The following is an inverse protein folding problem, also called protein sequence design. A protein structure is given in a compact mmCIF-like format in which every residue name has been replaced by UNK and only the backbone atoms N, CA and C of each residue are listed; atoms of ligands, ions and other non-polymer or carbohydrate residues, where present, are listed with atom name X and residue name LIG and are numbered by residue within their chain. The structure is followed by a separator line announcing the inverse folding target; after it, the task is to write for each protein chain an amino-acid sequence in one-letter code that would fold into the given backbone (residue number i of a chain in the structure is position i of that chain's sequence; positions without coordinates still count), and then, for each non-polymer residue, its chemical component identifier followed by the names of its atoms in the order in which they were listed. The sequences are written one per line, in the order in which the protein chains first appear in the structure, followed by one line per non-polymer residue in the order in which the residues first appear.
data_IF_066720792806
#
_entry.id   IF_066720792806
#
_cell.length_a   1.000
_cell.length_b   1.000
_cell.length_c   1.000
_cell.angle_alpha   90.00
_cell.angle_beta   90.00
_cell.angle_gamma   90.00
#
_symmetry.space_group_name_H-M   'P 1'
#
loop_
_entity.id
_entity.type
_entity.pdbx_description
1 polymer ?
#
# COMPACT_ATOMS: atom_id res chain seq x y z
N UNK A 1 -35.47 -21.59 62.17
CA UNK A 1 -36.27 -22.63 63.16
C UNK A 1 -37.40 -22.59 62.43
N UNK A 2 -37.85 -23.37 62.51
CA UNK A 2 -39.63 -24.00 62.11
C UNK A 2 -39.50 -23.94 60.74
N UNK A 3 -40.28 -24.70 59.65
CA UNK A 3 -41.18 -26.44 59.59
C UNK A 3 -42.49 -25.41 59.56
N UNK A 4 -42.97 -26.14 58.15
CA UNK A 4 -44.18 -26.28 58.03
C UNK A 4 -44.65 -27.36 56.29
N UNK A 5 -45.24 -28.28 57.05
CA UNK A 5 -45.24 -29.11 55.61
C UNK A 5 -46.97 -29.56 55.50
N UNK A 6 -46.86 -30.06 54.20
CA UNK A 6 -48.34 -30.58 53.54
C UNK A 6 -48.33 -30.31 52.10
N UNK A 7 -49.07 -31.47 51.60
CA UNK A 7 -49.32 -32.73 51.55
C UNK A 7 -49.91 -33.36 50.32
N UNK A 8 -49.29 -34.52 49.83
CA UNK A 8 -49.98 -35.31 49.06
C UNK A 8 -50.76 -35.04 47.72
N UNK A 9 -50.47 -35.87 46.67
CA UNK A 9 -50.99 -36.29 45.75
C UNK A 9 -50.35 -37.02 44.59
N UNK A 10 -50.60 -38.55 44.97
CA UNK A 10 -49.93 -39.83 44.06
C UNK A 10 -50.79 -40.19 43.38
N UNK A 11 -50.21 -40.57 41.91
CA UNK A 11 -50.82 -40.90 41.13
C UNK A 11 -49.41 -41.52 40.20
N UNK A 12 -49.35 -43.11 39.64
CA UNK A 12 -48.71 -43.46 39.26
C UNK A 12 -48.98 -43.76 37.37
N UNK A 13 -48.18 -43.86 36.83
CA UNK A 13 -47.88 -44.71 35.81
C UNK A 13 -46.20 -44.90 35.45
N UNK A 14 -46.55 -46.65 35.63
CA UNK A 14 -45.40 -47.59 35.27
C UNK A 14 -45.01 -47.50 33.47
N UNK A 15 -44.45 -47.15 32.80
CA UNK A 15 -43.80 -47.57 31.43
C UNK A 15 -42.38 -47.66 31.35
N UNK A 16 -42.18 -48.99 31.68
CA UNK A 16 -40.15 -49.22 31.47
C UNK A 16 -40.32 -49.42 29.97
N UNK A 17 -38.99 -48.46 29.20
CA UNK A 17 -38.93 -49.10 28.27
C UNK A 17 -36.86 -48.86 28.63
N UNK A 18 -36.52 -50.17 29.17
CA UNK A 18 -34.79 -50.50 28.96
C UNK A 18 -34.37 -50.13 27.75
N UNK A 19 -33.52 -49.20 27.29
CA UNK A 19 -32.41 -48.87 26.47
C UNK A 19 -31.37 -48.20 26.59
N UNK A 20 -30.33 -48.82 27.05
CA UNK A 20 -28.87 -48.09 27.24
C UNK A 20 -28.53 -48.34 26.05
N UNK A 21 -27.81 -46.58 25.61
CA UNK A 21 -27.03 -46.47 24.37
C UNK A 21 -26.28 -44.87 25.25
N UNK A 22 -25.08 -45.08 25.76
CA UNK A 22 -24.35 -44.09 26.13
C UNK A 22 -24.21 -43.10 24.86
N UNK A 23 -24.22 -41.61 25.17
CA UNK A 23 -23.53 -40.96 24.30
C UNK A 23 -23.82 -39.41 24.64
N UNK A 24 -22.21 -38.78 25.19
CA UNK A 24 -22.03 -37.66 25.93
C UNK A 24 -22.70 -36.27 25.41
N UNK A 25 -22.70 -35.43 26.32
CA UNK A 25 -23.17 -34.53 26.19
C UNK A 25 -22.17 -33.38 25.09
N UNK A 26 -22.34 -32.78 24.51
CA UNK A 26 -21.86 -31.57 23.51
C UNK A 26 -23.06 -30.78 23.20
N UNK A 27 -23.13 -28.96 24.21
CA UNK A 27 -23.80 -28.08 23.62
C UNK A 27 -22.99 -27.97 22.33
N UNK A 28 -24.17 -26.99 21.34
CA UNK A 28 -23.58 -26.03 20.17
C UNK A 28 -22.81 -25.20 20.72
N UNK A 29 -21.54 -25.45 19.69
CA UNK A 29 -21.11 -24.28 19.91
C UNK A 29 -21.14 -23.62 19.06
N UNK A 30 -21.37 -22.34 19.31
CA UNK A 30 -21.60 -21.06 18.41
C UNK A 30 -20.23 -20.84 17.68
N UNK A 31 -19.96 -20.74 16.13
CA UNK A 31 -19.12 -20.43 15.59
C UNK A 31 -19.06 -19.04 15.61
N UNK A 32 -18.00 -18.65 16.21
CA UNK A 32 -17.72 -17.24 16.21
C UNK A 32 -17.28 -16.78 15.18
N UNK A 33 -17.99 -16.09 14.60
CA UNK A 33 -17.60 -15.12 13.16
C UNK A 33 -16.17 -13.81 13.53
N UNK A 34 -15.23 -14.94 12.83
CA UNK A 34 -14.22 -14.28 12.48
C UNK A 34 -13.96 -12.51 12.12
N UNK A 35 -13.18 -11.52 12.52
CA UNK A 35 -13.38 -10.72 12.23
C UNK A 35 -13.34 -10.23 10.12
N UNK A 36 -14.37 -9.56 10.00
CA UNK A 36 -14.84 -9.68 8.73
C UNK A 36 -13.43 -8.94 7.91
N UNK A 37 -12.67 -9.38 7.07
CA UNK A 37 -11.47 -9.03 6.38
C UNK A 37 -11.98 -7.49 5.27
N UNK A 38 -11.11 -6.60 5.67
CA UNK A 38 -11.42 -5.70 4.57
C UNK A 38 -11.15 -5.67 3.40
N UNK A 39 -11.73 -5.51 2.39
CA UNK A 39 -11.90 -5.38 1.37
C UNK A 39 -10.60 -4.91 0.85
N UNK A 40 -9.72 -6.44 0.37
CA UNK A 40 -8.36 -6.10 -0.56
C UNK A 40 -8.01 -4.70 -1.43
N UNK A 41 -7.42 -3.57 -0.66
CA UNK A 41 -7.39 -2.48 -1.76
C UNK A 41 -6.63 -3.01 -3.26
N UNK A 42 -7.83 -1.90 -4.15
CA UNK A 42 -7.42 -2.24 -5.77
C UNK A 42 -5.77 -1.93 -6.07
N UNK A 43 -5.40 -3.08 -6.71
CA UNK A 43 -3.65 -2.83 -7.60
C UNK A 43 -4.06 -1.45 -8.26
N UNK A 44 -3.29 -0.09 -8.14
CA UNK A 44 -3.06 0.84 -8.95
C UNK A 44 -2.41 0.64 -10.03
N UNK A 45 -2.44 0.60 -11.45
CA UNK A 45 -1.36 1.05 -12.01
C UNK A 45 -1.08 2.77 -12.22
N UNK A 46 0.44 2.85 -12.30
CA UNK A 46 0.93 4.06 -11.63
C UNK A 46 0.47 4.84 -13.09
N UNK A 47 -0.62 4.82 -14.50
CA UNK A 47 -0.76 6.02 -14.92
C UNK A 47 -1.92 6.35 -14.37
N UNK A 48 -2.57 5.38 -13.23
CA UNK A 48 -3.83 5.91 -12.84
C UNK A 48 -3.67 7.14 -11.61
N UNK A 49 -2.19 7.18 -11.02
CA UNK A 49 -1.99 8.56 -10.61
C UNK A 49 -1.64 9.87 -11.35
N UNK A 50 -1.61 10.04 -12.84
CA UNK A 50 -1.26 10.87 -13.80
C UNK A 50 -2.42 11.30 -13.85
N UNK A 51 -2.98 12.90 -13.50
CA UNK A 51 -4.26 13.53 -14.31
C UNK A 51 -4.42 13.45 -15.80
N UNK A 52 -5.39 13.40 -16.51
CA UNK A 52 -6.02 12.78 -17.65
C UNK A 52 -5.66 14.05 -18.30
N UNK A 53 -6.07 15.48 -17.95
CA UNK A 53 -5.56 16.63 -18.52
C UNK A 53 -4.01 17.38 -18.05
N UNK A 54 -3.63 16.54 -17.90
CA UNK A 54 -1.93 17.11 -17.62
C UNK A 54 -1.14 16.19 -18.49
N UNK A 55 -0.73 17.49 -19.28
CA UNK A 55 0.35 16.93 -20.57
C UNK A 55 1.65 17.50 -20.77
N UNK A 56 2.60 17.15 -19.43
CA UNK A 56 3.75 17.62 -19.61
C UNK A 56 4.78 18.17 -20.51
N UNK A 57 4.19 17.45 -22.00
CA UNK A 57 4.93 17.34 -23.27
C UNK A 57 4.27 18.74 -24.47
N UNK A 58 3.28 19.39 -23.61
CA UNK A 58 2.61 20.63 -24.66
C UNK A 58 3.63 21.53 -24.83
N UNK A 59 4.67 21.76 -24.26
CA UNK A 59 5.89 23.03 -24.11
C UNK A 59 6.80 22.59 -25.17
N UNK A 60 6.72 21.25 -25.54
CA UNK A 60 8.33 20.77 -26.15
C UNK A 60 8.14 20.71 -27.40
N UNK A 61 6.26 20.23 -28.10
CA UNK A 61 6.16 19.62 -29.16
C UNK A 61 6.70 20.40 -30.61
N UNK A 62 6.92 21.61 -30.05
CA UNK A 62 6.99 22.86 -31.38
C UNK A 62 8.92 23.09 -31.20
N UNK A 63 9.88 22.15 -30.41
CA UNK A 63 11.32 22.58 -30.55
C UNK A 63 11.68 21.23 -31.21
N UNK A 64 12.49 21.60 -32.03
CA UNK A 64 13.41 21.05 -33.03
C UNK A 64 14.64 20.30 -32.04
N UNK A 65 14.35 19.17 -30.85
CA UNK A 65 15.59 18.82 -29.85
C UNK A 65 17.03 18.10 -30.78
N UNK A 66 16.89 18.07 -31.54
CA UNK A 66 17.99 17.56 -32.84
C UNK A 66 19.17 18.69 -33.44
N UNK A 67 18.79 19.96 -33.20
CA UNK A 67 19.21 21.20 -33.07
C UNK A 67 20.10 21.64 -32.00
N UNK A 68 19.52 21.05 -30.77
CA UNK A 68 20.30 21.14 -29.71
C UNK A 68 21.91 20.54 -29.60
N UNK A 69 22.96 21.26 -28.69
CA UNK A 69 23.92 20.36 -28.35
C UNK A 69 23.73 20.51 -26.70
N UNK A 70 24.40 19.49 -26.00
CA UNK A 70 24.17 19.39 -25.11
C UNK A 70 25.54 19.97 -23.83
N UNK A 71 25.66 20.70 -24.45
CA UNK A 71 26.57 22.35 -23.93
C UNK A 71 25.84 23.40 -24.52
N UNK A 72 24.81 23.41 -24.85
CA UNK A 72 24.03 24.97 -25.35
C UNK A 72 23.33 25.54 -23.94
N UNK A 73 23.28 26.36 -24.13
CA UNK A 73 22.85 27.38 -22.78
C UNK A 73 21.22 26.98 -22.48
N UNK A 74 21.15 27.22 -23.81
CA UNK A 74 19.22 26.80 -24.06
C UNK A 74 19.04 25.75 -23.31
N UNK A 75 19.53 24.53 -23.93
CA UNK A 75 19.44 22.98 -23.73
C UNK A 75 19.53 22.81 -22.20
N UNK A 76 20.23 23.18 -21.46
CA UNK A 76 20.35 24.04 -19.92
C UNK A 76 18.75 24.38 -19.37
N UNK A 77 18.57 24.98 -19.60
CA UNK A 77 17.32 25.50 -19.37
C UNK A 77 16.52 24.85 -19.66
N UNK A 78 16.01 24.20 -21.17
CA UNK A 78 15.01 23.14 -21.39
C UNK A 78 15.08 22.58 -20.01
N UNK A 79 16.52 21.94 -19.69
CA UNK A 79 16.20 20.78 -18.94
C UNK A 79 15.86 21.16 -17.32
N UNK A 80 16.04 22.32 -17.08
CA UNK A 80 15.64 22.97 -15.72
C UNK A 80 13.99 23.22 -15.70
N UNK A 81 13.87 24.17 -16.78
CA UNK A 81 12.41 24.33 -16.74
C UNK A 81 11.51 22.53 -17.02
N UNK A 82 11.80 21.91 -17.43
CA UNK A 82 10.97 20.21 -17.57
C UNK A 82 11.08 19.83 -16.46
N UNK A 83 12.28 19.69 -15.51
CA UNK A 83 13.11 19.32 -14.65
C UNK A 83 11.54 19.68 -12.98
N UNK A 84 11.41 21.75 -13.58
CA UNK A 84 10.49 22.03 -12.39
C UNK A 84 8.63 22.03 -12.66
N UNK A 85 8.61 21.05 -14.01
CA UNK A 85 7.49 21.34 -14.55
C UNK A 85 7.30 19.74 -13.72
N UNK A 86 8.17 18.93 -13.73
CA UNK A 86 7.87 17.25 -13.44
C UNK A 86 8.29 17.44 -11.36
N UNK A 87 9.06 18.17 -11.20
CA UNK A 87 8.18 18.51 -9.30
C UNK A 87 7.08 19.02 -9.81
N UNK A 88 6.42 19.93 -9.89
CA UNK A 88 5.45 20.26 -10.06
C UNK A 88 4.27 19.50 -10.81
N UNK A 89 4.67 18.58 -10.95
CA UNK A 89 3.14 17.93 -11.46
C UNK A 89 1.81 17.32 -10.49
N UNK A 90 0.86 17.58 -10.87
CA UNK A 90 -0.16 17.46 -9.97
C UNK A 90 -0.93 16.06 -9.82
N UNK A 91 -1.37 16.03 -8.89
CA UNK A 91 -2.02 14.48 -8.74
C UNK A 91 -3.39 14.65 -9.12
N UNK A 92 -3.55 13.18 -9.04
CA UNK A 92 -4.92 12.93 -9.39
C UNK A 92 -6.31 12.66 -7.98
N UNK A 93 -6.18 13.92 -7.57
CA UNK A 93 -7.17 14.20 -6.57
C UNK A 93 -8.43 13.15 -6.25
N UNK A 94 -9.02 12.60 -6.94
CA UNK A 94 -9.83 11.67 -6.58
C UNK A 94 -9.22 10.62 -6.20
N UNK A 95 -7.85 10.19 -6.12
CA UNK A 95 -7.23 9.01 -5.50
C UNK A 95 -6.92 9.45 -4.20
N UNK A 96 -7.13 10.76 -3.55
CA UNK A 96 -6.86 11.26 -2.21
C UNK A 96 -7.56 10.51 -0.87
N UNK A 97 -6.89 9.91 0.20
CA UNK A 97 -8.16 9.15 1.10
C UNK A 97 -8.55 7.68 0.72
N UNK A 98 -7.87 6.86 -0.47
CA UNK A 98 -8.48 5.62 -1.43
C UNK A 98 -7.46 4.74 -0.77
N UNK A 99 -7.89 3.39 -0.41
CA UNK A 99 -7.68 2.57 -0.32
C UNK A 99 -6.50 1.69 -1.58
N UNK A 100 -5.28 2.31 -1.55
CA UNK A 100 -4.19 1.77 -2.97
C UNK A 100 -3.16 0.54 -2.42
N UNK A 101 -2.89 0.04 -3.50
CA UNK A 101 -1.79 -0.51 -3.23
C UNK A 101 -1.00 -0.58 -4.64
N UNK A 102 0.15 -0.56 -4.50
CA UNK A 102 1.00 -0.62 -5.87
C UNK A 102 2.28 -1.04 -5.65
N UNK A 103 2.41 -1.42 -6.82
CA UNK A 103 4.02 -2.64 -6.91
C UNK A 103 4.93 -1.64 -7.81
N UNK A 104 6.12 -1.35 -7.12
CA UNK A 104 7.21 -0.94 -7.71
C UNK A 104 8.37 -1.11 -6.99
N UNK A 105 9.62 -0.30 -7.42
CA UNK A 105 11.35 -0.40 -6.50
C UNK A 105 11.35 0.53 -5.50
N UNK A 106 12.22 0.22 -4.42
CA UNK A 106 12.65 0.90 -3.58
C UNK A 106 13.92 2.01 -3.72
N UNK A 107 13.59 3.10 -3.42
CA UNK A 107 14.42 4.28 -3.00
C UNK A 107 14.54 4.30 -1.79
N UNK A 108 15.66 4.29 -0.65
CA UNK A 108 15.64 4.09 0.38
C UNK A 108 15.56 5.87 0.82
N UNK A 109 15.18 6.12 1.83
CA UNK A 109 15.32 7.55 2.51
C UNK A 109 16.28 6.97 3.89
N UNK A 110 16.06 6.23 4.40
CA UNK A 110 16.65 5.72 5.41
C UNK A 110 17.23 4.26 5.23
N UNK A 111 18.28 3.74 5.69
CA UNK A 111 19.02 2.49 5.87
C UNK A 111 19.49 2.14 7.28
N UNK A 112 19.24 1.65 8.16
CA UNK A 112 19.66 1.31 9.34
C UNK A 112 19.80 0.00 9.23
N UNK A 113 20.62 -0.54 10.88
CA UNK A 113 20.98 -1.73 10.65
C UNK A 113 19.80 -3.05 10.96
N UNK A 114 18.75 -2.10 11.44
CA UNK A 114 17.12 -2.50 11.83
C UNK A 114 16.25 -3.05 10.37
N UNK A 115 16.71 -2.21 9.50
CA UNK A 115 15.91 -2.12 7.95
C UNK A 115 15.84 -1.14 7.29
N UNK A 116 15.12 -0.27 6.66
CA UNK A 116 14.53 0.70 5.55
C UNK A 116 12.72 0.56 6.18
N UNK A 117 12.52 1.46 6.67
CA UNK A 117 11.20 1.96 7.23
C UNK A 117 11.18 3.01 6.12
N UNK A 118 11.69 4.15 5.90
CA UNK A 118 11.24 5.35 5.00
C UNK A 118 11.81 5.05 3.98
N UNK A 119 11.43 4.97 2.62
CA UNK A 119 11.36 5.08 1.26
C UNK A 119 10.66 5.91 -0.03
N UNK A 120 11.19 6.10 -0.80
CA UNK A 120 9.97 6.50 -2.30
C UNK A 120 9.96 5.10 -3.06
N UNK A 121 8.51 4.63 -3.35
CA UNK A 121 8.23 3.89 -4.01
C UNK A 121 8.16 4.88 -5.60
N UNK A 122 8.77 3.80 -6.57
CA UNK A 122 9.17 4.68 -8.13
C UNK A 122 8.50 3.32 -9.21
N UNK A 123 7.86 3.82 -10.27
CA UNK A 123 7.45 3.04 -11.10
C UNK A 123 8.31 2.03 -11.89
N UNK A 124 9.82 2.76 -11.67
CA UNK A 124 10.79 1.65 -12.66
C UNK A 124 12.06 1.81 -12.08
N UNK A 125 12.92 0.89 -12.08
CA UNK A 125 14.35 0.29 -11.83
C UNK A 125 15.23 1.31 -12.18
N UNK A 126 15.66 1.87 -11.30
CA UNK A 126 16.88 2.90 -11.61
C UNK A 126 16.34 4.29 -11.76
N UNK A 127 15.19 4.92 -11.04
CA UNK A 127 14.84 6.25 -10.47
C UNK A 127 15.55 6.59 -10.02
N UNK A 128 15.66 8.12 -9.69
CA UNK A 128 16.77 8.78 -8.51
C UNK A 128 17.36 8.30 -8.90
N UNK A 129 18.64 6.64 -8.88
CA UNK A 129 19.78 6.51 -8.64
C UNK A 129 20.49 7.17 -9.90
N UNK A 130 20.51 6.33 -10.88
CA UNK A 130 21.11 6.09 -12.25
C UNK A 130 20.19 7.15 -13.63
N UNK A 131 19.05 7.15 -13.34
CA UNK A 131 18.22 8.24 -14.06
C UNK A 131 17.78 9.65 -13.52
N UNK A 132 17.30 10.41 -14.31
CA UNK A 132 16.30 11.69 -13.38
C UNK A 132 15.04 11.21 -12.67
N UNK A 133 15.03 11.46 -11.06
CA UNK A 133 13.60 11.98 -11.27
C UNK A 133 12.45 11.45 -11.33
N UNK A 134 11.77 10.67 -11.53
CA UNK A 134 10.15 10.77 -12.16
C UNK A 134 9.59 12.12 -11.62
N UNK A 135 8.36 12.00 -12.33
CA UNK A 135 7.57 13.47 -12.24
C UNK A 135 6.89 12.99 -10.91
N UNK A 136 6.58 14.30 -9.94
CA UNK A 136 6.23 13.93 -8.33
C UNK A 136 4.67 13.06 -8.16
N UNK A 137 4.01 13.27 -9.58
CA UNK A 137 2.78 12.37 -9.57
C UNK A 137 2.81 10.57 -9.75
N UNK A 138 4.33 10.62 -9.97
CA UNK A 138 4.96 9.45 -10.32
C UNK A 138 5.90 8.38 -9.27
N UNK A 139 6.26 9.30 -7.98
CA UNK A 139 6.92 9.07 -6.97
C UNK A 139 5.71 8.55 -5.47
N UNK A 140 5.81 7.91 -4.66
CA UNK A 140 5.06 8.02 -3.64
C UNK A 140 5.94 7.45 -2.61
N UNK A 141 5.62 8.50 -1.43
CA UNK A 141 6.38 8.39 -0.22
C UNK A 141 5.89 7.63 0.80
N UNK A 142 6.51 6.26 0.86
CA UNK A 142 6.29 5.15 1.96
C UNK A 142 6.89 5.25 3.44
N UNK A 143 5.89 5.25 4.26
CA UNK A 143 6.60 5.15 5.58
C UNK A 143 6.00 3.94 6.13
N UNK A 144 6.49 2.77 6.52
CA UNK A 144 6.65 1.45 6.79
C UNK A 144 6.00 1.88 8.58
N UNK A 145 5.33 0.80 9.05
CA UNK A 145 5.28 1.02 10.84
C UNK A 145 6.03 0.56 11.58
N UNK A 146 6.77 -0.03 10.63
CA UNK A 146 8.42 -0.62 11.29
C UNK A 146 9.17 -0.69 10.27
N UNK A 147 10.73 -0.56 11.02
CA UNK A 147 12.00 -1.70 9.88
C UNK A 147 11.46 -2.26 9.10
N UNK A 148 11.73 -2.66 7.55
CA UNK A 148 11.89 -3.83 7.30
C UNK A 148 12.77 -4.03 6.85
N UNK A 149 12.97 -5.65 7.84
CA UNK A 149 14.10 -6.22 7.56
C UNK A 149 14.83 -6.85 6.09
N UNK A 150 15.84 -6.58 5.92
CA UNK A 150 16.75 -7.10 4.51
C UNK A 150 15.87 -6.76 3.46
N UNK A 151 15.30 -5.46 3.63
CA UNK A 151 15.25 -4.48 2.26
C UNK A 151 16.01 -3.71 1.40
N UNK A 152 16.39 -3.60 0.21
CA UNK A 152 17.28 -2.76 -0.16
C UNK A 152 16.73 -2.22 -1.56
N UNK A 153 17.70 -0.97 -1.79
CA UNK A 153 17.42 0.08 -2.92
C UNK A 153 17.32 -1.16 -4.04
N UNK A 154 15.92 -0.86 -4.69
CA UNK A 154 15.47 -0.95 -5.97
C UNK A 154 14.77 -2.79 -5.72
N UNK A 155 14.84 -3.29 -4.76
CA UNK A 155 13.87 -4.26 -4.44
C UNK A 155 12.38 -4.13 -4.58
N UNK A 156 12.26 -4.81 -5.60
CA UNK A 156 10.89 -4.44 -5.74
C UNK A 156 9.65 -5.37 -4.68
N UNK A 157 8.64 -3.99 -4.51
CA UNK A 157 7.89 -4.41 -3.87
C UNK A 157 6.49 -3.96 -4.44
N UNK A 158 5.65 -4.61 -3.10
CA UNK A 158 4.25 -4.27 -3.32
C UNK A 158 3.72 -3.36 -1.94
N UNK A 159 3.26 -2.11 -1.95
CA UNK A 159 2.51 -1.43 -1.25
C UNK A 159 1.28 -1.57 -1.21
N UNK A 160 0.67 -1.69 0.25
CA UNK A 160 -0.70 -1.35 0.15
C UNK A 160 -0.65 -0.50 1.32
N UNK A 161 -2.29 0.85 1.14
CA UNK A 161 -2.46 1.56 2.77
C UNK A 161 -3.30 2.36 1.53
N UNK A 162 -3.76 3.89 2.88
CA UNK A 162 -4.40 4.61 2.14
C UNK A 162 -3.36 5.79 1.72
N UNK A 163 -3.55 5.85 0.18
CA UNK A 163 -3.05 6.63 -0.39
C UNK A 163 -3.17 8.30 0.10
N UNK A 164 -2.60 9.39 -0.02
CA UNK A 164 -2.85 10.64 0.24
C UNK A 164 -2.02 11.49 -0.66
N UNK A 165 -2.80 12.75 -0.94
CA UNK A 165 -1.78 14.04 -1.39
C UNK A 165 -1.29 14.33 -0.70
N UNK A 166 0.26 14.35 -0.63
CA UNK A 166 1.46 14.73 0.41
C UNK A 166 2.81 15.17 -0.30
N UNK A 167 2.60 15.96 -0.02
CA UNK A 167 4.46 15.95 -0.63
C UNK A 167 5.41 16.17 0.15
N UNK A 168 6.29 14.88 -0.16
CA UNK A 168 7.46 15.35 0.48
C UNK A 168 8.77 16.05 -0.67
N UNK A 169 9.56 16.11 -0.25
CA UNK A 169 10.86 16.86 -1.05
C UNK A 169 12.45 16.59 -0.70
N UNK A 170 13.20 15.30 -1.71
CA UNK A 170 14.44 14.99 -1.09
C UNK A 170 15.23 16.24 -2.32
N UNK A 171 16.41 16.46 -1.92
CA UNK A 171 17.20 17.24 -2.59
C UNK A 171 17.90 16.81 -3.88
N UNK A 172 18.00 15.16 -3.60
CA UNK A 172 18.67 14.56 -4.69
C UNK A 172 17.58 13.02 -5.44
N UNK A 173 16.84 13.31 -4.40
CA UNK A 173 15.77 11.92 -5.08
C UNK A 173 14.13 12.67 -5.36
N UNK A 174 14.31 14.29 -5.84
CA UNK A 174 13.32 14.89 -6.00
C UNK A 174 12.00 15.09 -5.01
N UNK A 175 10.60 15.05 -5.73
CA UNK A 175 9.55 15.41 -5.09
C UNK A 175 8.75 14.20 -5.15
N UNK A 176 7.79 13.72 -4.12
CA UNK A 176 6.77 13.44 -4.22
C UNK A 176 5.14 13.89 -3.92
N UNK A 177 4.46 13.39 -4.67
CA UNK A 177 3.31 13.95 -4.96
C UNK A 177 2.09 13.10 -4.18
N UNK A 178 2.66 11.77 -3.64
CA UNK A 178 1.98 10.87 -2.83
C UNK A 178 2.35 10.31 -1.73
N UNK A 179 1.69 10.02 -0.18
CA UNK A 179 2.18 9.62 0.52
C UNK A 179 1.34 7.94 0.86
N UNK A 180 2.29 6.69 1.58
CA UNK A 180 1.13 5.77 2.21
C UNK A 180 2.29 5.81 3.30
N UNK A 181 1.50 6.81 4.68
CA UNK A 181 1.93 6.51 5.69
C UNK A 181 1.24 4.85 6.29
N UNK A 182 2.04 4.31 7.58
CA UNK A 182 1.86 2.68 8.20
C UNK A 182 1.48 2.09 7.01
N UNK A 183 2.43 1.92 6.18
CA UNK A 183 1.52 1.53 4.77
C UNK A 183 2.46 -0.29 5.05
N UNK A 184 2.04 -1.49 4.75
CA UNK A 184 1.94 -2.79 4.56
C UNK A 184 2.98 -3.03 3.30
N UNK A 185 3.76 -3.20 3.21
CA UNK A 185 5.12 -3.42 2.46
C UNK A 185 5.71 -4.89 2.30
N UNK A 186 5.36 -5.37 0.93
CA UNK A 186 5.14 -7.24 0.79
C UNK A 186 6.35 -7.16 -0.48
N UNK A 187 7.82 -7.80 0.20
CA UNK A 187 8.69 -7.71 -1.67
C UNK A 187 8.07 -8.71 -2.45
N UNK A 188 8.23 -8.79 -3.53
CA UNK A 188 7.58 -9.40 -4.34
C UNK A 188 9.37 -9.94 -5.09
N UNK A 189 9.48 -11.28 -4.63
CA UNK A 189 10.58 -12.41 -5.29
C UNK A 189 9.83 -12.75 -6.77
N UNK A 190 10.72 -12.50 -7.48
CA UNK A 190 10.40 -13.09 -8.69
C UNK A 190 11.15 -14.51 -8.56
N UNK A 191 10.46 -15.63 -8.59
CA UNK A 191 10.77 -16.98 -8.41
C UNK A 191 11.06 -17.11 -10.36
N UNK A 192 12.04 -17.50 -10.68
CA UNK A 192 12.36 -17.79 -11.98
C UNK A 192 12.37 -18.82 -12.05
N UNK A 193 11.31 -19.71 -13.13
CA UNK A 193 10.81 -20.86 -12.89
C UNK A 193 11.81 -21.74 -13.20
N UNK A 194 11.76 -23.44 -13.33
CA UNK A 194 13.09 -23.98 -13.51
C UNK A 194 13.44 -24.16 -14.91
#
# INVERSE_FOLDING_TARGET
MSVLVRRVGMMVLLMAVAGTLLSACSPDAAEGQGPASAPAAQELAWDTLIPKDWDPTQRYRNISLEALRDNDPRAIQMLDEMRAVWDNAPVNVALDGTAARLSGFVVPLDATPDGIRDFLLVPYFGACIHTPPPPANQIVHVIAPAPVKGLHAMDTVRVSGTLKAARYASADMGVSGYEIASAAVERLVVTQGP
#
